data_IF_645857845409
#
_entry.id   IF_645857845409
#
_cell.length_a   1.000
_cell.length_b   1.000
_cell.length_c   1.000
_cell.angle_alpha   90.00
_cell.angle_beta   90.00
_cell.angle_gamma   90.00
#
_symmetry.space_group_name_H-M   'P 1'
#
loop_
_entity.id
_entity.type
_entity.pdbx_description
1 polymer ?
#
# COMPACT_ATOMS: atom_id res chain seq x y z
N UNK A 1 10.04 1.47 -13.92
CA UNK A 1 8.26 1.30 -14.41
C UNK A 1 8.71 2.43 -15.60
N UNK A 2 8.69 3.57 -15.28
CA UNK A 2 9.04 4.64 -16.56
C UNK A 2 9.54 4.14 -17.53
N UNK A 3 10.29 3.65 -17.72
CA UNK A 3 10.85 3.40 -18.85
C UNK A 3 10.04 1.97 -19.71
N UNK A 4 9.34 1.49 -19.03
CA UNK A 4 8.95 -0.57 -19.59
C UNK A 4 7.38 0.15 -19.42
N UNK A 5 6.70 1.20 -19.04
CA UNK A 5 5.65 1.42 -19.48
C UNK A 5 4.37 -0.02 -19.39
N UNK A 6 4.62 -0.39 -17.79
CA UNK A 6 3.69 -1.33 -17.71
C UNK A 6 2.19 -1.08 -17.46
N UNK A 7 1.11 -1.40 -17.72
CA UNK A 7 -0.05 -1.86 -17.41
C UNK A 7 -0.42 -2.32 -16.28
N UNK A 8 0.66 -2.61 -15.40
CA UNK A 8 0.39 -3.30 -13.75
C UNK A 8 1.48 -3.21 -12.99
N UNK A 9 1.52 -2.70 -12.07
CA UNK A 9 2.90 -2.75 -11.43
C UNK A 9 2.40 -3.76 -9.82
N UNK A 10 3.41 -4.40 -9.39
CA UNK A 10 3.06 -4.89 -8.16
C UNK A 10 4.37 -4.15 -7.32
N UNK A 11 3.79 -3.50 -6.01
CA UNK A 11 5.44 -3.40 -5.40
C UNK A 11 5.24 -3.89 -4.00
N UNK A 12 6.49 -4.85 -4.05
CA UNK A 12 6.00 -5.65 -3.16
C UNK A 12 7.28 -5.36 -1.81
N UNK A 13 6.62 -4.80 -0.36
CA UNK A 13 7.60 -4.61 0.87
C UNK A 13 9.14 -2.87 0.14
N UNK A 14 8.40 -2.79 -0.90
CA UNK A 14 9.46 -1.60 -1.46
C UNK A 14 9.81 -0.41 -0.69
N UNK A 15 9.08 -0.42 0.26
CA UNK A 15 9.35 0.47 1.60
C UNK A 15 10.58 -0.01 3.29
N UNK A 16 10.53 -1.53 2.92
CA UNK A 16 11.21 -2.07 3.64
C UNK A 16 12.83 -1.74 3.80
N UNK A 17 13.05 -0.89 4.93
CA UNK A 17 14.40 -0.34 4.89
C UNK A 17 15.12 1.09 4.19
N UNK A 18 13.85 1.36 3.81
CA UNK A 18 13.97 2.81 3.28
C UNK A 18 13.94 3.70 4.24
N UNK A 19 14.90 5.12 4.47
CA UNK A 19 14.58 5.96 4.96
C UNK A 19 13.92 6.96 4.53
N UNK A 20 13.03 8.25 5.19
CA UNK A 20 11.89 9.32 4.82
C UNK A 20 12.17 9.84 3.50
N UNK A 21 13.57 10.01 2.80
CA UNK A 21 13.84 10.32 1.03
C UNK A 21 13.22 9.77 0.71
N UNK A 22 13.94 8.30 0.42
CA UNK A 22 13.90 7.21 -0.28
C UNK A 22 12.38 6.85 -0.40
N UNK A 23 11.58 7.18 0.73
CA UNK A 23 10.21 6.51 0.50
C UNK A 23 9.52 7.94 -0.28
N UNK A 24 9.79 9.09 -0.13
CA UNK A 24 9.49 9.64 -0.94
C UNK A 24 9.78 10.08 -2.60
N UNK A 25 11.09 9.43 -2.95
CA UNK A 25 11.07 9.21 -4.16
C UNK A 25 10.58 8.28 -4.84
N UNK A 26 10.27 6.85 -3.98
CA UNK A 26 9.22 6.04 -4.49
C UNK A 26 7.70 6.70 -5.04
N UNK A 27 7.58 7.17 -4.19
CA UNK A 27 6.01 7.81 -3.97
C UNK A 27 6.09 8.36 -5.21
N UNK A 28 7.14 9.60 -5.34
CA UNK A 28 6.98 10.78 -6.47
C UNK A 28 7.01 9.59 -7.81
N UNK A 29 7.56 8.72 -8.02
CA UNK A 29 7.69 8.09 -9.21
C UNK A 29 6.48 7.15 -9.54
N UNK A 30 6.29 6.90 -8.11
CA UNK A 30 4.67 5.71 -8.29
C UNK A 30 3.35 7.22 -8.88
N UNK A 31 3.55 8.04 -8.03
CA UNK A 31 2.49 9.21 -8.37
C UNK A 31 2.67 9.80 -9.59
N UNK A 32 3.68 9.84 -10.37
CA UNK A 32 4.46 10.64 -11.36
C UNK A 32 3.48 9.47 -12.16
N UNK A 33 3.92 8.24 -12.49
CA UNK A 33 3.12 7.23 -13.21
C UNK A 33 1.37 6.66 -13.16
N UNK A 34 1.02 7.39 -12.02
CA UNK A 34 -0.47 7.43 -12.49
C UNK A 34 -1.36 7.82 -13.45
N UNK A 35 -2.12 6.94 -14.27
CA UNK A 35 -2.96 7.18 -15.03
C UNK A 35 -4.38 6.21 -15.36
N UNK A 36 -5.19 6.51 -15.83
CA UNK A 36 -6.09 5.59 -15.89
C UNK A 36 -5.85 4.37 -17.05
N UNK A 37 -5.13 4.43 -17.89
CA UNK A 37 -4.85 3.05 -18.33
C UNK A 37 -3.40 2.09 -17.47
N UNK A 38 -2.97 2.86 -16.32
CA UNK A 38 -2.25 1.86 -14.97
C UNK A 38 -2.49 1.80 -14.18
N UNK A 39 -2.63 0.64 -13.44
CA UNK A 39 -2.57 0.21 -12.16
C UNK A 39 -1.55 -0.16 -11.48
N UNK A 40 -1.96 0.00 -9.95
CA UNK A 40 -1.26 -0.29 -8.83
C UNK A 40 -1.11 -1.36 -7.93
N UNK A 41 -0.61 -2.16 -7.59
CA UNK A 41 -0.77 -2.66 -6.28
C UNK A 41 0.13 -2.66 -5.23
N UNK A 42 0.22 -2.22 -4.38
CA UNK A 42 1.23 -1.92 -3.66
C UNK A 42 0.96 -2.44 -1.82
N UNK A 43 2.23 -3.62 -1.71
CA UNK A 43 2.10 -4.39 -0.31
C UNK A 43 2.90 -4.02 -0.12
N UNK A 44 2.15 -3.66 1.78
CA UNK A 44 3.22 -2.95 2.73
C UNK A 44 2.88 -3.20 3.91
N UNK A 45 3.29 -3.35 4.52
CA UNK A 45 3.43 -3.54 6.55
C UNK A 45 3.55 -1.84 7.25
N UNK A 46 3.84 -1.34 6.05
CA UNK A 46 4.18 0.50 6.59
C UNK A 46 3.31 1.32 6.76
N UNK A 47 2.31 2.01 7.35
CA UNK A 47 1.34 2.77 6.55
C UNK A 47 2.39 4.36 6.43
N UNK A 48 3.16 4.66 6.90
CA UNK A 48 3.92 5.59 6.25
C UNK A 48 3.75 5.83 4.86
N UNK A 49 4.38 5.06 4.01
CA UNK A 49 3.85 4.73 2.44
C UNK A 49 2.81 5.33 1.96
N UNK A 50 1.86 5.23 2.82
CA UNK A 50 0.07 5.71 1.80
C UNK A 50 -0.12 6.60 2.64
N UNK A 51 1.00 7.51 3.42
CA UNK A 51 0.48 8.53 3.24
C UNK A 51 1.26 9.77 1.89
N UNK A 52 2.14 9.08 1.49
CA UNK A 52 2.82 9.62 -0.01
C UNK A 52 2.43 8.97 -1.18
N UNK A 53 2.01 7.98 -1.12
CA UNK A 53 0.53 7.49 -1.78
C UNK A 53 -0.64 6.89 -1.86
N UNK A 54 -1.53 7.64 -2.10
CA UNK A 54 -2.64 7.97 -1.69
C UNK A 54 -3.91 6.27 -2.21
N UNK A 55 -4.00 6.07 -1.72
CA UNK A 55 -4.88 4.48 -2.29
C UNK A 55 -6.24 5.09 -2.52
N UNK A 56 -6.73 3.80 -4.12
CA UNK A 56 -8.03 4.33 -4.19
C UNK A 56 -8.76 3.14 -3.28
N UNK A 57 -8.57 2.38 -3.15
CA UNK A 57 -8.89 1.11 -2.33
C UNK A 57 -7.60 0.21 -1.28
N UNK A 58 -8.65 0.44 -0.50
CA UNK A 58 -7.08 -0.52 0.66
C UNK A 58 -7.87 -1.26 0.93
N UNK A 59 -6.63 -3.02 1.01
CA UNK A 59 -7.08 -4.50 1.24
C UNK A 59 -6.47 -4.66 2.59
N UNK A 60 -6.70 -5.44 3.36
CA UNK A 60 -6.56 -5.77 4.89
C UNK A 60 -6.11 -7.75 4.35
N UNK A 61 -5.37 -7.85 4.46
CA UNK A 61 -4.83 -9.34 4.27
C UNK A 61 -4.52 -9.93 5.50
N UNK A 62 -5.07 -11.09 5.59
CA UNK A 62 -4.70 -12.30 7.19
C UNK A 62 -4.89 -13.39 6.58
N UNK A 63 -4.00 -14.52 7.05
CA UNK A 63 -4.46 -15.78 7.17
C UNK A 63 -4.51 -16.09 5.49
N UNK A 64 -3.97 -15.45 4.70
CA UNK A 64 -3.77 -15.62 3.20
C UNK A 64 -5.55 -15.08 2.37
N UNK A 65 -6.50 -14.40 3.12
CA UNK A 65 -7.54 -13.94 3.08
C UNK A 65 -7.91 -12.47 2.94
N UNK A 66 -8.75 -12.08 2.14
CA UNK A 66 -8.86 -10.25 2.57
C UNK A 66 -9.89 -10.37 3.36
N UNK A 67 -9.71 -10.17 4.47
CA UNK A 67 -10.70 -9.89 5.59
C UNK A 67 -11.49 -8.76 5.67
N UNK A 68 -11.24 -7.19 5.06
CA UNK A 68 -11.28 -6.31 4.72
C UNK A 68 -11.02 -5.47 4.07
N UNK A 69 -11.94 -4.47 3.13
CA UNK A 69 -12.12 -3.72 2.22
C UNK A 69 -12.21 -2.21 2.18
N UNK A 70 -11.50 -1.34 2.36
CA UNK A 70 -11.77 0.49 2.37
C UNK A 70 -11.59 1.09 1.46
N UNK A 71 -11.91 2.60 1.59
CA UNK A 71 -10.87 3.46 1.42
C UNK A 71 -9.24 3.78 1.78
N UNK A 72 -9.02 4.50 1.82
CA UNK A 72 -7.83 5.38 2.51
C UNK A 72 -7.84 5.54 3.99
N UNK A 73 -9.47 5.94 4.17
CA UNK A 73 -9.57 5.98 5.70
C UNK A 73 -9.33 4.54 6.45
N UNK A 74 -9.52 3.33 5.76
CA UNK A 74 -9.24 2.21 6.33
C UNK A 74 -7.62 2.17 6.95
N UNK A 75 -6.78 3.19 5.69
CA UNK A 75 -5.21 2.81 6.25
C UNK A 75 -4.77 3.40 7.34
N UNK A 76 -5.82 4.75 7.82
CA UNK A 76 -5.73 5.38 9.20
C UNK A 76 -5.81 4.88 9.70
N UNK A 77 -7.38 4.25 9.84
CA UNK A 77 -7.82 2.94 11.48
C UNK A 77 -6.72 2.21 11.46
N UNK A 78 -6.15 1.50 10.49
CA UNK A 78 -4.89 0.67 11.05
C UNK A 78 -3.58 1.60 11.42
N UNK A 79 -3.83 2.40 11.22
CA UNK A 79 -2.44 3.48 11.99
C UNK A 79 -2.51 3.45 13.71
N UNK A 80 -3.63 3.70 13.76
CA UNK A 80 -4.63 4.26 15.13
C UNK A 80 -4.47 3.09 15.90
N UNK A 81 -5.15 1.82 15.12
CA UNK A 81 -6.09 0.66 15.93
C UNK A 81 -4.93 -0.41 16.25
N UNK A 82 -4.41 -0.38 14.95
CA UNK A 82 -2.93 -1.76 14.78
C UNK A 82 -3.86 -2.65 13.87
N UNK A 83 -2.90 -3.89 13.62
CA UNK A 83 -3.73 -5.22 13.06
C UNK A 83 -4.51 -5.90 14.19
N UNK A 84 -4.43 -5.62 15.13
CA UNK A 84 -4.94 -6.42 16.46
C UNK A 84 -6.06 -7.61 16.28
N UNK A 85 -7.77 -6.30 15.76
CA UNK A 85 -8.89 -6.55 15.69
C UNK A 85 -8.64 -7.67 14.32
N UNK A 86 -7.89 -7.30 13.46
CA UNK A 86 -7.62 -8.36 12.04
C UNK A 86 -6.99 -9.51 12.22
N UNK A 87 -6.11 -9.95 13.96
CA UNK A 87 -6.31 -11.25 13.90
C UNK A 87 -7.00 -11.94 14.29
N UNK A 88 -7.64 -12.91 13.96
CA UNK A 88 -8.74 -13.74 14.75
C UNK A 88 -7.94 -14.51 15.02
N UNK A 89 -7.91 -15.03 16.60
CA UNK A 89 -7.16 -15.81 17.40
C UNK A 89 -7.09 -17.31 16.58
N UNK A 90 -6.06 -18.29 16.85
CA UNK A 90 -6.30 -19.51 16.62
C UNK A 90 -7.20 -20.26 17.24
N UNK A 91 -8.96 -20.80 16.99
CA UNK A 91 -8.91 -22.16 17.15
C UNK A 91 -8.74 -22.81 16.97
#
# INVERSE_FOLDING_TARGET
>A
MALLQPRLCVLDETDSGLDIDALKVVADGVNGLRSPERAFVVITHYQRLLNYIVPDVVHVLSRGRIVKTGDKELALDLEATGYAQYREEMA
#
